data_IF_400114054824
#
_entry.id   IF_400114054824
#
_cell.length_a   1.000
_cell.length_b   1.000
_cell.length_c   1.000
_cell.angle_alpha   90.00
_cell.angle_beta   90.00
_cell.angle_gamma   90.00
#
_symmetry.space_group_name_H-M   'P 1'
#
loop_
_entity.id
_entity.type
_entity.pdbx_description
1 polymer ?
#
# COMPACT_ATOMS: atom_id res chain seq x y z
N UNK A 1 -64.19 -29.02 13.54
CA UNK A 1 -62.86 -28.22 14.62
C UNK A 1 -61.29 -28.59 14.16
N UNK A 2 -60.54 -28.35 13.17
CA UNK A 2 -58.92 -28.67 13.21
C UNK A 2 -58.60 -27.89 11.36
N UNK A 3 -57.96 -26.93 11.94
CA UNK A 3 -57.47 -25.94 10.66
C UNK A 3 -56.30 -25.03 11.78
N UNK A 4 -54.94 -25.37 11.44
CA UNK A 4 -54.36 -24.14 11.61
C UNK A 4 -53.00 -24.85 12.10
N UNK A 5 -51.70 -25.21 11.78
CA UNK A 5 -50.48 -25.46 12.14
C UNK A 5 -49.61 -26.08 11.13
N UNK A 6 -49.20 -25.21 10.32
CA UNK A 6 -48.05 -25.41 9.23
C UNK A 6 -47.89 -24.05 8.53
N UNK A 7 -47.73 -23.01 8.58
CA UNK A 7 -47.24 -21.91 8.11
C UNK A 7 -46.20 -21.31 8.57
N UNK A 8 -45.41 -21.64 9.55
CA UNK A 8 -44.27 -20.84 10.41
C UNK A 8 -43.07 -21.60 10.06
N UNK A 9 -42.98 -22.52 9.47
CA UNK A 9 -41.25 -23.16 9.78
C UNK A 9 -40.65 -23.01 8.26
N UNK A 10 -41.45 -22.54 7.05
CA UNK A 10 -40.77 -22.44 5.67
C UNK A 10 -40.13 -21.06 5.37
N UNK A 11 -40.66 -20.21 6.45
CA UNK A 11 -39.38 -19.04 6.34
C UNK A 11 -38.35 -18.74 6.91
N UNK A 12 -37.74 -19.56 7.80
CA UNK A 12 -36.79 -19.12 8.47
C UNK A 12 -35.98 -20.19 7.76
N UNK A 13 -35.95 -21.19 7.32
CA UNK A 13 -35.26 -22.50 6.74
C UNK A 13 -34.59 -21.50 5.10
N UNK A 14 -35.26 -20.52 4.76
CA UNK A 14 -35.10 -20.13 3.11
C UNK A 14 -33.91 -18.79 3.25
N UNK A 15 -34.15 -17.81 4.86
CA UNK A 15 -33.00 -17.24 5.39
C UNK A 15 -31.51 -17.36 5.74
N UNK A 16 -31.61 -18.71 6.45
CA UNK A 16 -30.61 -19.60 6.94
C UNK A 16 -30.13 -19.27 5.99
N UNK A 17 -30.56 -20.29 4.58
CA UNK A 17 -29.60 -20.36 3.13
C UNK A 17 -29.19 -19.49 2.25
N UNK A 18 -30.20 -18.32 2.46
CA UNK A 18 -29.72 -17.21 1.90
C UNK A 18 -28.03 -16.03 2.10
N UNK A 19 -28.50 -16.48 3.73
CA UNK A 19 -26.81 -15.90 4.59
C UNK A 19 -26.05 -17.02 4.02
N UNK A 20 -25.77 -18.36 4.60
CA UNK A 20 -24.76 -18.91 4.06
C UNK A 20 -23.82 -19.33 3.01
N UNK A 21 -25.19 -18.82 1.59
CA UNK A 21 -24.99 -18.94 0.36
C UNK A 21 -23.89 -17.60 -0.17
N UNK A 22 -24.33 -16.25 0.72
CA UNK A 22 -23.80 -14.94 0.34
C UNK A 22 -22.57 -14.95 1.47
N UNK A 23 -22.25 -15.60 2.14
CA UNK A 23 -20.83 -16.00 2.81
C UNK A 23 -19.85 -16.89 2.19
N UNK A 24 -20.29 -17.81 1.49
CA UNK A 24 -19.44 -18.65 1.10
C UNK A 24 -18.93 -18.05 -0.49
N UNK A 25 -19.91 -17.18 -1.27
CA UNK A 25 -19.50 -16.60 -2.44
C UNK A 25 -18.54 -15.13 -2.25
N UNK A 26 -18.82 -14.23 -0.70
CA UNK A 26 -17.74 -13.78 -0.58
C UNK A 26 -16.17 -14.31 -0.16
N UNK A 27 -16.08 -15.63 0.46
CA UNK A 27 -15.07 -16.17 0.59
C UNK A 27 -14.15 -16.55 -0.83
N UNK A 28 -15.20 -17.00 -1.62
CA UNK A 28 -14.84 -17.56 -2.84
C UNK A 28 -14.41 -16.31 -4.05
N UNK A 29 -14.75 -15.13 -3.65
CA UNK A 29 -14.32 -14.20 -4.74
C UNK A 29 -13.23 -13.34 -4.03
N UNK A 30 -13.11 -13.22 -2.82
CA UNK A 30 -11.66 -13.23 -1.72
C UNK A 30 -10.72 -14.05 -2.06
N UNK A 31 -11.01 -15.37 -1.70
CA UNK A 31 -9.65 -16.65 -1.93
C UNK A 31 -9.84 -16.67 -3.69
N UNK A 32 -10.40 -15.80 -4.93
CA UNK A 32 -9.89 -16.30 -6.37
C UNK A 32 -8.95 -14.39 -6.23
N UNK A 33 -9.25 -13.86 -5.15
CA UNK A 33 -8.78 -12.04 -5.37
C UNK A 33 -7.15 -12.58 -4.80
N UNK A 34 -6.95 -13.42 -3.90
CA UNK A 34 -6.22 -13.54 -3.37
C UNK A 34 -5.08 -14.36 -4.28
N UNK A 35 -5.53 -15.43 -5.65
CA UNK A 35 -4.81 -16.06 -5.89
C UNK A 35 -4.10 -15.21 -7.27
N UNK A 36 -5.02 -14.47 -7.66
CA UNK A 36 -4.51 -13.43 -8.71
C UNK A 36 -3.68 -12.25 -8.37
N UNK A 37 -4.25 -11.69 -7.16
CA UNK A 37 -2.55 -11.10 -6.47
C UNK A 37 -1.36 -11.88 -6.07
N UNK A 38 -1.33 -12.89 -5.53
CA UNK A 38 -0.27 -13.58 -5.78
C UNK A 38 0.71 -13.85 -7.12
N UNK A 39 -0.23 -14.26 -7.90
CA UNK A 39 0.21 -14.44 -9.35
C UNK A 39 0.70 -13.00 -10.62
N UNK A 40 0.08 -12.16 -9.72
CA UNK A 40 0.63 -10.99 -10.05
C UNK A 40 1.99 -10.78 -9.61
N UNK A 41 2.05 -10.62 -8.88
CA UNK A 41 3.58 -10.37 -7.66
C UNK A 41 4.41 -11.08 -8.41
N UNK A 42 4.27 -12.45 -8.37
CA UNK A 42 5.20 -13.87 -9.58
C UNK A 42 5.44 -12.79 -10.92
N UNK A 43 4.50 -12.46 -11.48
CA UNK A 43 4.61 -11.75 -13.19
C UNK A 43 5.56 -10.07 -12.79
N UNK A 44 5.72 -9.87 -11.57
CA UNK A 44 5.99 -8.06 -10.91
C UNK A 44 7.67 -8.91 -10.74
N UNK A 45 7.95 -10.24 -9.97
CA UNK A 45 9.30 -10.26 -9.66
C UNK A 45 9.89 -10.94 -11.68
N UNK A 46 9.59 -11.54 -12.13
CA UNK A 46 9.44 -11.48 -13.36
C UNK A 46 9.72 -10.23 -14.29
N UNK A 47 9.34 -9.60 -14.15
CA UNK A 47 9.30 -8.03 -14.89
C UNK A 47 8.54 -7.80 -15.75
N UNK A 48 7.70 -9.03 -15.62
CA UNK A 48 6.34 -9.26 -16.72
C UNK A 48 5.64 -7.88 -16.36
N UNK A 49 5.49 -6.94 -16.79
CA UNK A 49 4.95 -5.63 -16.31
C UNK A 49 3.09 -5.51 -16.80
N UNK A 50 3.03 -6.15 -17.91
CA UNK A 50 1.93 -6.38 -18.83
C UNK A 50 0.64 -7.65 -17.52
N UNK A 51 1.58 -8.78 -17.53
CA UNK A 51 1.03 -9.75 -17.19
C UNK A 51 0.82 -9.47 -15.66
N UNK A 52 1.26 -8.50 -14.57
CA UNK A 52 1.31 -8.03 -13.12
C UNK A 52 0.50 -7.64 -13.32
N UNK A 53 -0.18 -6.33 -14.47
CA UNK A 53 -0.96 -5.22 -14.32
C UNK A 53 -2.24 -5.92 -14.86
N UNK A 54 -2.31 -7.24 -14.98
CA UNK A 54 -3.40 -7.94 -15.97
C UNK A 54 -4.37 -8.41 -14.40
N UNK A 55 -3.27 -9.32 -14.06
CA UNK A 55 -3.53 -10.09 -12.77
C UNK A 55 -4.00 -9.27 -11.65
N UNK A 56 -3.10 -8.39 -11.60
CA UNK A 56 -3.46 -7.03 -10.62
C UNK A 56 -4.93 -6.75 -10.53
N UNK A 57 -5.21 -6.49 -11.94
CA UNK A 57 -6.51 -5.92 -12.30
C UNK A 57 -8.12 -7.00 -11.98
N UNK A 58 -7.84 -8.48 -12.18
CA UNK A 58 -8.33 -9.32 -12.22
C UNK A 58 -8.79 -9.79 -10.74
N UNK A 59 -8.03 -9.25 -9.61
CA UNK A 59 -7.52 -9.38 -8.35
C UNK A 59 -8.95 -8.41 -8.00
N UNK A 60 -8.52 -7.09 -7.90
CA UNK A 60 -9.53 -5.97 -7.78
C UNK A 60 -10.93 -6.37 -8.56
N UNK A 61 -11.23 -6.65 -9.50
CA UNK A 61 -12.27 -7.02 -10.19
C UNK A 61 -13.29 -8.41 -9.09
N UNK A 62 -12.55 -8.78 -8.50
CA UNK A 62 -13.00 -10.32 -7.42
C UNK A 62 -13.14 -9.31 -6.46
N UNK A 63 -12.28 -8.30 -5.83
CA UNK A 63 -12.24 -7.36 -4.24
C UNK A 63 -12.17 -6.46 -4.85
N UNK A 64 -13.24 -5.59 -5.09
CA UNK A 64 -12.87 -3.98 -5.46
C UNK A 64 -12.56 -3.34 -4.54
N UNK A 65 -12.11 -3.84 -3.16
CA UNK A 65 -11.98 -2.89 -1.97
C UNK A 65 -10.64 -3.29 -1.25
N UNK A 66 -10.19 -4.28 -2.31
CA UNK A 66 -8.80 -4.97 -1.70
C UNK A 66 -7.55 -3.45 -2.30
N UNK A 67 -7.24 -2.93 -1.65
CA UNK A 67 -6.41 -1.85 -1.52
C UNK A 67 -4.96 -2.26 -2.02
N UNK A 68 -4.53 -3.43 -1.23
CA UNK A 68 -3.11 -3.78 -1.78
C UNK A 68 -3.07 -3.93 -3.40
N UNK A 69 -4.00 -4.59 -3.63
CA UNK A 69 -4.23 -4.95 -5.08
C UNK A 69 -4.13 -3.28 -6.20
N UNK A 70 -4.95 -2.31 -6.06
CA UNK A 70 -4.57 -1.33 -6.65
C UNK A 70 -3.25 -0.80 -6.19
N UNK A 71 -2.82 -0.40 -5.07
CA UNK A 71 -0.87 -0.91 -4.77
C UNK A 71 -0.15 -1.05 -5.86
N UNK A 72 -0.51 -2.47 -5.94
CA UNK A 72 0.38 -3.58 -6.99
C UNK A 72 -0.02 -3.09 -8.17
N UNK A 73 -1.26 -2.83 -8.53
CA UNK A 73 -1.35 -2.33 -10.02
C UNK A 73 -0.68 -1.07 -10.26
N UNK A 74 -0.55 -0.06 -9.43
CA UNK A 74 0.08 1.55 -9.55
C UNK A 74 1.82 0.70 -10.00
N UNK A 75 2.27 0.12 -9.00
CA UNK A 75 3.85 -0.24 -9.50
C UNK A 75 3.74 -0.79 -10.77
N UNK A 76 2.94 -1.88 -10.86
CA UNK A 76 3.28 -2.72 -12.34
C UNK A 76 2.67 -1.32 -13.52
N UNK A 77 1.90 -0.57 -13.17
CA UNK A 77 2.08 0.85 -14.38
C UNK A 77 2.93 1.32 -14.47
N UNK A 78 3.81 1.62 -13.31
CA UNK A 78 4.83 2.35 -13.45
C UNK A 78 6.01 2.02 -14.32
N UNK A 79 6.08 0.09 -14.20
CA UNK A 79 6.99 -0.29 -15.10
C UNK A 79 6.17 -0.19 -15.69
N UNK A 80 5.63 -0.29 -16.44
CA UNK A 80 4.95 -0.24 -17.96
C UNK A 80 5.21 1.54 -18.48
N UNK A 81 5.55 2.11 -17.71
CA UNK A 81 5.91 3.90 -17.69
C UNK A 81 4.43 4.29 -18.04
N UNK A 82 3.47 3.81 -17.52
CA UNK A 82 1.83 4.31 -17.78
C UNK A 82 1.70 5.21 -16.32
N UNK A 83 2.14 6.67 -15.96
CA UNK A 83 2.10 7.02 -14.96
C UNK A 83 0.75 7.57 -14.56
N UNK A 84 -0.11 7.91 -15.80
CA UNK A 84 -1.46 8.50 -15.33
C UNK A 84 -2.32 7.24 -14.73
N UNK A 85 -2.22 5.70 -15.24
CA UNK A 85 -2.87 4.85 -14.55
C UNK A 85 -2.45 4.51 -13.43
N UNK A 86 -0.47 4.35 -13.18
CA UNK A 86 -0.22 4.71 -11.94
C UNK A 86 -0.58 5.38 -11.09
N UNK A 87 -0.99 6.76 -11.07
CA UNK A 87 -1.70 7.56 -10.25
C UNK A 87 -3.47 7.47 -10.16
N UNK A 88 -3.96 6.97 -11.10
CA UNK A 88 -5.52 6.78 -10.87
C UNK A 88 -5.34 5.22 -9.41
N UNK A 89 -4.57 4.17 -9.91
CA UNK A 89 -4.24 3.60 -9.32
C UNK A 89 -4.07 3.37 -7.60
N UNK A 90 -2.78 4.20 -7.23
CA UNK A 90 -2.29 4.59 -6.07
C UNK A 90 -3.52 5.56 -5.12
N UNK A 91 -4.42 6.10 -6.28
CA UNK A 91 -5.03 7.66 -5.44
C UNK A 91 -6.50 6.29 -4.63
N UNK A 92 -6.68 5.84 -5.98
CA UNK A 92 -7.70 4.06 -5.52
C UNK A 92 -7.71 3.67 -4.17
N UNK A 93 -6.00 3.37 -4.06
CA UNK A 93 -5.55 2.77 -3.19
C UNK A 93 -5.70 3.79 -1.86
N UNK A 94 -5.24 4.92 -1.97
CA UNK A 94 -5.31 6.05 -1.21
C UNK A 94 -6.33 6.10 -0.09
N UNK A 95 -7.47 6.55 -1.15
CA UNK A 95 -9.09 6.55 -1.27
C UNK A 95 -9.63 5.45 -0.14
N UNK A 96 -9.50 4.09 -0.84
CA UNK A 96 -9.58 3.24 0.51
C UNK A 96 -9.57 3.14 2.10
N UNK A 97 -8.04 3.58 1.64
CA UNK A 97 -7.70 3.77 3.43
C UNK A 97 -8.35 4.57 4.07
N UNK A 98 -8.61 5.78 3.39
CA UNK A 98 -9.48 7.44 3.83
C UNK A 98 -10.80 7.10 4.14
N UNK A 99 -11.27 6.55 3.24
CA UNK A 99 -12.71 6.11 3.65
C UNK A 99 -13.22 6.04 4.70
N UNK A 100 -14.72 6.79 4.92
CA UNK A 100 -14.91 6.62 6.48
C UNK A 100 -15.71 5.45 6.29
N UNK A 101 -15.45 4.63 7.27
CA UNK A 101 -15.96 2.91 7.50
C UNK A 101 -17.51 2.82 7.90
N UNK A 102 -18.08 3.78 8.00
CA UNK A 102 -19.43 3.74 8.16
C UNK A 102 -20.49 3.46 6.65
N UNK A 103 -19.67 4.20 5.35
CA UNK A 103 -20.30 4.55 3.87
C UNK A 103 -19.71 3.14 2.86
N UNK A 104 -18.80 2.77 3.42
CA UNK A 104 -17.93 1.65 2.64
C UNK A 104 -17.88 0.07 3.01
N UNK A 105 -18.16 -0.17 4.14
CA UNK A 105 -17.74 -1.27 4.90
C UNK A 105 -18.75 -1.60 5.73
N UNK A 106 -19.98 -2.22 5.85
CA UNK A 106 -20.95 -2.39 6.47
C UNK A 106 -20.72 -3.75 6.78
N UNK A 107 -19.81 -3.98 6.54
CA UNK A 107 -19.84 -5.54 6.93
C UNK A 107 -18.38 -5.48 8.02
N UNK A 108 -18.16 -6.57 9.03
CA UNK A 108 -17.12 -6.89 9.98
C UNK A 108 -16.31 -7.51 9.02
N UNK A 109 -16.55 -8.41 7.75
CA UNK A 109 -15.83 -8.78 6.78
C UNK A 109 -14.80 -8.21 6.26
N UNK A 110 -15.34 -6.92 5.59
CA UNK A 110 -14.45 -5.88 4.75
C UNK A 110 -13.44 -5.53 5.43
N UNK A 111 -13.42 -5.43 6.96
CA UNK A 111 -12.59 -4.90 8.01
C UNK A 111 -11.37 -5.54 8.21
N UNK A 112 -11.97 -7.41 8.57
CA UNK A 112 -10.54 -8.18 8.91
C UNK A 112 -10.05 -8.30 7.54
N UNK A 113 -10.69 -8.14 6.32
CA UNK A 113 -10.13 -8.63 4.78
C UNK A 113 -8.92 -7.22 4.86
N UNK A 114 -9.03 -6.00 5.16
CA UNK A 114 -8.47 -4.74 5.53
C UNK A 114 -6.86 -4.99 6.46
N UNK A 115 -7.60 -5.75 7.33
CA UNK A 115 -6.29 -5.87 8.47
C UNK A 115 -5.37 -7.10 8.00
N UNK A 116 -6.01 -8.18 7.16
CA UNK A 116 -5.37 -8.81 6.72
C UNK A 116 -4.07 -8.49 5.86
N UNK A 117 -4.65 -7.58 4.42
CA UNK A 117 -3.96 -7.55 3.09
C UNK A 117 -2.78 -6.21 4.01
N UNK A 118 -3.47 -5.57 4.91
CA UNK A 118 -2.22 -5.19 5.69
C UNK A 118 -0.78 -5.95 6.17
N UNK A 119 -1.13 -6.75 6.96
CA UNK A 119 -0.25 -8.01 7.85
C UNK A 119 0.18 -8.72 6.78
N UNK A 120 -0.23 -8.85 5.18
CA UNK A 120 0.61 -9.58 4.25
C UNK A 120 1.57 -8.65 3.42
N UNK A 121 1.06 -7.35 3.60
CA UNK A 121 1.87 -6.14 2.58
C UNK A 121 3.46 -6.19 4.07
N UNK A 122 2.78 -5.93 5.04
CA UNK A 122 4.30 -5.91 6.21
C UNK A 122 5.30 -7.64 6.17
N UNK A 123 4.40 -8.60 5.80
CA UNK A 123 5.08 -9.64 5.73
C UNK A 123 5.93 -9.74 4.36
N UNK A 124 5.28 -9.22 3.53
CA UNK A 124 6.78 -9.24 2.02
C UNK A 124 7.43 -7.82 2.00
N UNK A 125 6.86 -7.38 2.89
CA UNK A 125 8.26 -5.99 2.96
C UNK A 125 9.47 -6.75 3.87
N UNK A 126 9.25 -7.43 5.09
CA UNK A 126 9.92 -8.42 5.79
C UNK A 126 10.60 -9.26 5.05
N UNK A 127 10.36 -9.87 3.62
CA UNK A 127 10.89 -11.14 3.02
C UNK A 127 11.46 -10.31 2.02
N UNK A 128 11.11 -9.08 1.51
CA UNK A 128 12.05 -8.57 1.01
C UNK A 128 13.15 -7.65 1.62
N UNK A 129 12.87 -7.21 2.38
CA UNK A 129 14.21 -6.81 3.36
C UNK A 129 15.10 -7.80 3.57
N UNK A 130 14.52 -8.93 4.35
CA UNK A 130 15.54 -10.17 4.50
C UNK A 130 16.73 -10.67 3.00
N UNK A 131 15.83 -10.67 1.82
CA UNK A 131 16.47 -11.44 0.89
C UNK A 131 17.64 -10.56 0.32
N UNK A 132 17.56 -8.88 1.15
CA UNK A 132 18.22 -7.74 0.21
C UNK A 132 19.39 -8.28 0.92
N UNK A 133 19.75 -8.42 2.76
CA UNK A 133 20.01 -8.21 3.80
C UNK A 133 21.57 -9.38 3.24
N UNK A 134 21.15 -10.94 2.67
CA UNK A 134 21.89 -11.63 2.13
C UNK A 134 22.63 -11.05 0.98
N UNK A 135 22.39 -10.32 0.13
CA UNK A 135 23.32 -9.43 -0.77
C UNK A 135 24.25 -8.64 -0.31
N UNK A 136 24.18 -7.98 0.73
CA UNK A 136 24.74 -6.42 1.13
C UNK A 136 24.92 -6.45 2.44
N UNK A 137 25.73 -6.89 3.17
CA UNK A 137 26.55 -6.73 4.67
C UNK A 137 25.91 -5.53 5.59
N UNK A 138 24.88 -5.03 5.62
CA UNK A 138 24.58 -3.79 6.44
C UNK A 138 23.04 -4.53 7.18
N UNK A 139 23.61 -5.11 8.56
CA UNK A 139 22.74 -5.44 9.45
C UNK A 139 21.98 -4.67 10.20
N UNK A 140 22.07 -3.64 10.59
CA UNK A 140 21.36 -3.11 11.77
C UNK A 140 20.61 -2.28 11.47
N UNK A 141 20.32 -1.79 10.42
CA UNK A 141 19.15 -0.58 10.26
C UNK A 141 17.83 -1.27 9.71
N UNK A 142 18.42 -2.72 9.16
CA UNK A 142 17.59 -3.38 8.49
C UNK A 142 16.55 -4.19 9.66
N UNK A 143 17.60 -4.68 10.29
CA UNK A 143 16.66 -5.18 12.05
C UNK A 143 15.74 -4.71 12.67
N UNK A 144 16.82 -3.54 13.12
CA UNK A 144 14.98 -2.16 13.61
C UNK A 144 13.87 -2.20 12.27
N UNK A 145 14.07 -2.11 10.75
CA UNK A 145 13.14 -1.99 10.37
C UNK A 145 12.16 -3.23 10.10
N UNK A 146 12.74 -4.48 10.14
CA UNK A 146 11.97 -5.51 10.20
C UNK A 146 11.27 -5.26 11.85
N UNK A 147 11.79 -5.57 12.88
CA UNK A 147 11.61 -5.26 14.07
C UNK A 147 10.10 -4.47 13.64
N UNK A 148 10.02 -3.07 13.65
CA UNK A 148 8.95 -2.32 14.00
C UNK A 148 7.85 -3.08 12.92
N UNK A 149 8.12 -3.55 11.53
CA UNK A 149 7.09 -4.15 11.04
C UNK A 149 6.60 -5.28 11.39
N UNK A 150 7.03 -6.16 12.84
CA UNK A 150 6.65 -7.26 12.92
C UNK A 150 6.17 -6.26 14.53
N UNK A 151 6.31 -5.82 14.84
CA UNK A 151 5.44 -5.24 16.11
C UNK A 151 4.10 -4.69 15.78
N UNK A 152 4.20 -4.04 14.43
CA UNK A 152 2.81 -3.22 13.68
C UNK A 152 2.10 -4.99 13.50
N UNK A 153 2.70 -6.05 12.59
CA UNK A 153 1.88 -7.33 12.41
C UNK A 153 1.24 -7.94 13.88
N UNK A 154 2.18 -8.05 14.76
CA UNK A 154 1.35 -7.83 16.31
C UNK A 154 0.34 -7.53 16.63
N UNK A 155 0.83 -5.92 16.33
CA UNK A 155 -0.55 -5.62 16.87
C UNK A 155 -1.68 -5.60 16.01
N UNK A 156 -1.97 -5.41 14.55
CA UNK A 156 -2.89 -5.96 13.68
C UNK A 156 -3.64 -7.14 14.10
N UNK A 157 -2.62 -8.16 14.37
CA UNK A 157 -3.13 -9.47 14.87
C UNK A 157 -4.22 -9.42 16.15
N UNK A 158 -3.50 -8.51 17.39
CA UNK A 158 -4.21 -8.54 18.23
C UNK A 158 -5.60 -7.46 17.78
N UNK A 159 -5.58 -6.56 16.82
CA UNK A 159 -6.56 -5.71 16.80
C UNK A 159 -7.53 -6.32 16.25
N UNK A 160 -7.17 -7.49 15.07
CA UNK A 160 -8.32 -8.06 14.28
C UNK A 160 -9.17 -8.74 15.43
N UNK A 161 -8.80 -8.98 16.63
CA UNK A 161 -9.39 -9.71 17.37
C UNK A 161 -9.84 -9.25 18.53
N UNK A 162 -10.01 -7.83 18.38
CA UNK A 162 -10.29 -6.96 19.47
C UNK A 162 -12.07 -6.21 18.67
N UNK A 163 -12.99 -5.35 19.28
CA UNK A 163 -13.73 -4.86 18.57
C UNK A 163 -13.72 -3.58 17.52
N UNK A 164 -14.46 -3.59 16.66
CA UNK A 164 -13.86 -3.05 15.36
C UNK A 164 -13.32 -1.50 15.37
N UNK A 165 -14.04 -1.23 16.56
CA UNK A 165 -14.15 0.02 16.39
C UNK A 165 -12.55 1.10 17.10
N UNK A 166 -12.17 0.17 17.65
CA UNK A 166 -10.41 0.71 18.21
C UNK A 166 -9.41 0.05 17.10
N UNK A 167 -9.90 -0.99 16.18
CA UNK A 167 -9.02 -1.74 15.49
C UNK A 167 -9.06 -0.38 13.68
N UNK A 168 -10.10 0.38 13.60
CA UNK A 168 -10.42 1.50 12.55
C UNK A 168 -9.52 2.71 13.20
N UNK A 169 -9.38 2.94 14.17
CA UNK A 169 -8.33 4.28 14.73
C UNK A 169 -6.87 3.94 14.19
N UNK A 170 -6.64 2.79 13.99
CA UNK A 170 -4.79 2.35 13.62
C UNK A 170 -4.93 2.17 12.17
N UNK A 171 -6.16 2.51 11.07
CA UNK A 171 -5.44 2.06 9.66
C UNK A 171 -5.72 3.82 9.53
N UNK A 172 -4.18 3.97 9.52
CA UNK A 172 -3.51 4.90 8.54
C UNK A 172 -2.85 4.68 6.84
N UNK A 173 -3.74 5.93 6.25
CA UNK A 173 -3.00 5.73 5.16
C UNK A 173 -1.05 5.14 4.94
N UNK A 174 -0.92 3.82 4.45
CA UNK A 174 0.56 3.71 4.16
C UNK A 174 1.89 4.37 4.23
N UNK A 175 2.62 4.81 4.81
CA UNK A 175 3.28 5.96 4.12
C UNK A 175 3.85 5.64 2.76
N UNK A 176 3.85 4.67 2.60
CA UNK A 176 4.65 3.83 0.81
C UNK A 176 3.68 4.17 -0.11
N UNK A 177 2.36 4.49 0.19
CA UNK A 177 1.37 4.93 -0.68
C UNK A 177 1.16 6.32 -1.18
N UNK A 178 0.94 7.44 -0.47
CA UNK A 178 1.53 8.75 -0.88
C UNK A 178 3.14 8.93 -1.42
N UNK A 179 3.91 8.19 -0.95
CA UNK A 179 5.49 8.02 -1.22
C UNK A 179 5.34 7.56 -3.21
N UNK A 180 4.94 6.16 -3.06
CA UNK A 180 5.05 5.87 -4.50
C UNK A 180 3.36 6.89 -5.77
N UNK A 181 2.79 7.61 -5.11
CA UNK A 181 1.64 8.59 -5.99
C UNK A 181 2.88 9.68 -6.22
N UNK A 182 3.51 10.30 -5.04
CA UNK A 182 4.70 11.14 -5.36
C UNK A 182 5.30 10.94 -6.32
N UNK A 183 5.95 9.97 -6.69
CA UNK A 183 6.92 9.10 -7.78
C UNK A 183 6.37 9.55 -8.96
N UNK A 184 5.20 8.92 -8.95
CA UNK A 184 4.23 8.59 -10.12
C UNK A 184 3.83 10.19 -10.59
N UNK A 185 3.61 10.91 -9.89
CA UNK A 185 3.77 12.52 -10.20
C UNK A 185 4.69 13.29 -10.90
N UNK A 186 5.58 12.60 -9.94
CA UNK A 186 7.12 13.29 -10.64
C UNK A 186 7.18 12.94 -11.77
N UNK A 187 7.33 11.53 -12.25
CA UNK A 187 7.46 11.09 -13.46
C UNK A 187 6.58 11.92 -14.93
N UNK A 188 5.14 11.58 -14.19
CA UNK A 188 4.77 12.68 -14.96
C UNK A 188 4.58 14.24 -15.38
N UNK A 189 5.43 14.46 -14.49
CA UNK A 189 6.08 16.22 -14.82
C UNK A 189 5.14 16.73 -13.83
N UNK A 190 4.03 16.74 -13.21
CA UNK A 190 3.26 17.01 -11.79
C UNK A 190 4.41 17.64 -11.00
N UNK A 191 4.94 18.45 -10.42
CA UNK A 191 6.18 18.78 -9.25
C UNK A 191 5.61 18.88 -8.24
N UNK A 192 4.61 19.90 -8.91
CA UNK A 192 3.46 20.38 -6.98
C UNK A 192 3.23 19.18 -6.17
N UNK A 193 2.35 18.23 -7.09
CA UNK A 193 1.37 17.32 -6.99
C UNK A 193 2.78 16.33 -6.11
N UNK A 194 3.87 16.14 -6.80
CA UNK A 194 4.94 15.00 -6.32
C UNK A 194 5.22 15.69 -5.01
N UNK A 195 5.53 16.91 -4.90
CA UNK A 195 5.90 17.65 -3.56
C UNK A 195 4.75 17.15 -2.46
N UNK A 196 4.08 17.83 -2.31
CA UNK A 196 2.67 17.87 -1.79
C UNK A 196 2.13 16.13 -1.10
N UNK A 197 2.71 14.97 -2.31
CA UNK A 197 2.45 13.81 -1.60
C UNK A 197 3.81 13.01 -0.98
N UNK A 198 4.43 13.93 -1.02
CA UNK A 198 6.00 13.64 -0.53
C UNK A 198 6.10 13.45 1.09
N UNK A 199 5.70 15.29 0.89
CA UNK A 199 5.13 15.64 2.39
C UNK A 199 4.02 15.24 2.69
N UNK A 200 3.24 14.22 2.50
CA UNK A 200 2.24 13.94 3.32
C UNK A 200 3.39 12.18 3.41
N UNK A 201 3.96 11.54 2.83
CA UNK A 201 4.68 10.17 3.28
C UNK A 201 4.98 10.49 3.97
N UNK A 202 6.12 11.79 4.11
CA UNK A 202 7.02 12.24 5.65
C UNK A 202 6.58 12.36 6.70
N UNK A 203 5.25 12.84 6.75
CA UNK A 203 4.08 13.02 8.44
C UNK A 203 3.63 11.92 8.65
N UNK A 204 3.31 10.58 7.86
CA UNK A 204 3.00 9.99 8.52
C UNK A 204 4.56 8.88 8.57
N UNK A 205 5.59 8.97 8.47
CA UNK A 205 7.14 8.23 8.12
C UNK A 205 8.13 9.47 8.27
N UNK A 206 8.42 10.28 9.30
CA UNK A 206 9.63 11.28 9.23
C UNK A 206 11.13 10.81 9.38
N UNK A 207 11.27 9.73 9.61
CA UNK A 207 12.46 8.47 9.04
C UNK A 207 12.50 7.69 7.87
N UNK A 208 11.29 8.07 7.10
CA UNK A 208 11.64 7.65 5.72
C UNK A 208 12.84 8.25 5.16
N UNK A 209 13.73 7.85 4.72
CA UNK A 209 15.20 8.07 4.38
C UNK A 209 14.79 8.04 2.71
N UNK A 210 14.06 7.73 2.46
CA UNK A 210 13.84 6.99 0.42
C UNK A 210 12.92 8.58 0.00
N UNK A 211 11.91 8.54 0.99
CA UNK A 211 11.12 9.99 0.59
C UNK A 211 11.80 11.56 0.46
N UNK A 212 12.81 11.62 1.75
CA UNK A 212 13.83 12.55 1.39
C UNK A 212 14.59 12.40 0.14
N UNK A 213 15.39 11.52 0.21
CA UNK A 213 15.92 11.44 -1.02
C UNK A 213 15.13 11.51 -2.49
N UNK A 214 13.72 10.99 -2.52
CA UNK A 214 12.83 11.53 -3.51
C UNK A 214 12.75 13.20 -3.41
N UNK A 215 12.53 13.97 -2.40
CA UNK A 215 12.30 15.19 -2.46
C UNK A 215 13.76 15.86 -2.74
N UNK A 216 14.95 15.25 -2.53
CA UNK A 216 16.06 15.99 -3.00
C UNK A 216 16.17 16.24 -4.57
N UNK A 217 15.57 14.93 -5.31
CA UNK A 217 15.49 14.92 -6.52
C UNK A 217 14.63 15.69 -7.38
N UNK A 218 13.52 15.94 -6.90
CA UNK A 218 12.88 17.03 -6.97
C UNK A 218 13.04 17.97 -7.04
N UNK A 219 13.54 18.65 -6.09
CA UNK A 219 14.23 20.29 -5.33
C UNK A 219 15.39 20.34 -6.44
N UNK A 220 16.46 19.51 -6.92
CA UNK A 220 16.98 19.58 -7.84
C UNK A 220 16.82 19.65 -9.14
N UNK A 221 15.06 18.85 -9.61
CA UNK A 221 14.98 18.89 -11.08
C UNK A 221 14.29 20.75 -10.91
N UNK A 222 13.51 20.70 -10.14
CA UNK A 222 12.89 22.10 -10.10
C UNK A 222 13.94 23.15 -9.64
N UNK A 223 15.19 23.31 -9.59
CA UNK A 223 16.16 24.19 -9.23
C UNK A 223 16.46 24.62 -7.75
N UNK A 224 15.54 23.94 -6.88
CA UNK A 224 15.32 24.44 -5.88
C UNK A 224 16.78 23.96 -4.38
N UNK A 225 18.10 24.08 -5.26
CA UNK A 225 19.14 23.48 -4.84
C UNK A 225 19.41 23.12 -3.60
N UNK A 226 19.15 24.19 -2.28
CA UNK A 226 19.33 24.29 -1.04
C UNK A 226 18.47 23.83 -0.95
N UNK A 227 17.03 23.46 -1.06
CA UNK A 227 16.03 22.28 -0.28
C UNK A 227 16.65 21.12 -0.70
N UNK A 228 17.01 20.67 -2.09
CA UNK A 228 17.75 19.54 -1.98
C UNK A 228 18.41 18.96 -1.29
N UNK A 229 19.63 19.54 -0.88
CA UNK A 229 20.89 19.32 -0.17
C UNK A 229 20.38 19.31 1.43
N UNK A 230 19.26 20.29 1.70
CA UNK A 230 18.55 20.38 3.41
C UNK A 230 17.87 18.40 3.43
N UNK A 231 17.38 17.62 1.93
CA UNK A 231 16.48 16.62 1.81
C UNK A 231 17.62 15.94 1.85
N UNK A 232 18.91 16.20 1.17
CA UNK A 232 20.17 14.72 1.29
C UNK A 232 20.46 14.39 3.14
N UNK A 233 20.82 15.71 3.47
CA UNK A 233 20.97 15.66 5.00
C UNK A 233 19.89 15.12 5.88
N UNK A 234 18.84 15.23 5.54
CA UNK A 234 18.03 14.71 6.20
C UNK A 234 17.82 12.99 5.87
N UNK A 235 17.77 12.60 4.75
CA UNK A 235 17.95 11.30 4.56
C UNK A 235 19.49 10.49 4.95
N UNK A 236 20.39 11.02 5.10
CA UNK A 236 21.04 10.99 5.67
C UNK A 236 21.53 10.36 7.55
N UNK A 237 20.78 11.55 7.62
CA UNK A 237 20.45 11.41 9.17
C UNK A 237 20.00 10.21 9.87
N UNK A 238 19.01 9.94 9.19
CA UNK A 238 17.95 8.52 9.33
C UNK A 238 18.94 7.54 8.88
N UNK A 239 20.00 7.45 8.52
CA UNK A 239 21.12 5.99 8.24
C UNK A 239 20.87 5.88 6.86
N UNK A 240 19.99 6.98 6.01
CA UNK A 240 19.66 6.44 4.51
C UNK A 240 21.08 6.89 3.46
N UNK A 241 21.37 5.94 2.76
CA UNK A 241 22.84 6.31 2.01
C UNK A 241 21.93 6.72 0.65
N UNK A 242 22.10 8.03 0.31
CA UNK A 242 21.94 9.08 -0.51
C UNK A 242 23.05 8.56 -1.78
N UNK A 243 22.28 8.39 -2.98
CA UNK A 243 23.56 8.43 -4.17
C UNK A 243 24.57 9.66 -3.97
N UNK A 244 25.53 9.38 -4.19
CA UNK A 244 26.56 9.95 -4.28
C UNK A 244 26.84 11.16 -5.58
N UNK A 245 25.87 10.69 -6.84
CA UNK A 245 25.71 11.49 -7.72
C UNK A 245 25.06 12.33 -7.58
N UNK A 246 23.67 12.37 -7.19
CA UNK A 246 23.03 13.45 -6.51
C UNK A 246 23.22 14.18 -5.96
N UNK A 247 24.21 13.79 -5.13
CA UNK A 247 24.96 14.92 -4.20
C UNK A 247 25.77 15.49 -5.09
N UNK A 248 26.59 15.28 -5.44
CA UNK A 248 27.48 15.80 -6.83
C UNK A 248 26.93 17.14 -7.23
N UNK A 249 25.92 16.45 -7.99
CA UNK A 249 24.94 16.94 -8.59
C UNK A 249 24.27 18.68 -8.18
N UNK A 250 23.71 18.00 -7.23
CA UNK A 250 23.43 19.38 -6.18
C UNK A 250 24.75 20.33 -6.33
N UNK A 251 25.63 19.93 -5.54
CA UNK A 251 26.56 20.78 -5.30
C UNK A 251 27.23 22.05 -6.61
N UNK A 252 26.95 20.88 -7.91
CA UNK A 252 27.13 21.70 -8.71
C UNK A 252 26.55 22.43 -9.69
N UNK A 253 25.44 22.35 -9.62
CA UNK A 253 24.48 23.36 -9.77
C UNK A 253 23.98 24.74 -8.74
N UNK A 254 24.33 23.70 -7.65
CA UNK A 254 24.35 25.53 -6.59
C UNK A 254 25.51 26.37 -6.63
N UNK A 255 26.74 26.33 -6.98
CA UNK A 255 28.05 26.17 -6.73
C UNK A 255 28.07 27.42 -8.64
N UNK A 256 27.28 26.96 -9.45
CA UNK A 256 27.40 27.56 -10.87
C UNK A 256 26.22 28.31 -11.28
N UNK A 257 25.17 28.71 -10.00
CA UNK A 257 24.47 30.01 -10.42
C UNK A 257 24.53 30.47 -9.64
#
# INVERSE_FOLDING_TARGET
MRTGLSATIVTLALASTLSAQSTKSVSAEAQQANKHYAQGWSAMQAQSWDDAAREFQVAIDSSPTFALAYYSLGRAEMGRKNFAKAIQAYTKCRDLYTAPVGTQFSSQLANRQRINDQIFEYQNAINQAQSQSTAKGNSQSQSVYVRELQARIQRLEQTRDRNLDEALQDVQVPYFVPMSLGAAYFRSGQFEDAEREYKTALSANQASGETHSNLAVLYLTTGRFDEAESEVRAAEKVGFRVNEELKGDIRRKRSGG
#
